data_IF_868024439322
#
_entry.id   IF_868024439322
#
_cell.length_a   1.000
_cell.length_b   1.000
_cell.length_c   1.000
_cell.angle_alpha   90.00
_cell.angle_beta   90.00
_cell.angle_gamma   90.00
#
_symmetry.space_group_name_H-M   'P 1'
#
loop_
_entity.id
_entity.type
_entity.pdbx_description
1 polymer ?
#
# COMPACT_ATOMS: atom_id res chain seq x y z
N UNK A 1 -33.31 9.03 9.27
CA UNK A 1 -33.08 8.48 10.58
C UNK A 1 -33.72 6.78 10.39
N UNK A 2 -34.89 7.34 8.57
CA UNK A 2 -35.27 6.14 8.36
C UNK A 2 -34.70 4.90 7.92
N UNK A 3 -33.67 5.14 7.72
CA UNK A 3 -32.92 4.07 6.70
C UNK A 3 -32.10 3.06 7.86
N UNK A 4 -31.84 3.21 9.11
CA UNK A 4 -31.41 2.51 9.65
C UNK A 4 -32.44 1.37 10.68
N UNK A 5 -33.56 2.18 10.47
CA UNK A 5 -34.26 0.72 10.92
C UNK A 5 -35.14 0.27 9.55
N UNK A 6 -34.79 0.14 8.81
CA UNK A 6 -34.65 -0.64 7.32
C UNK A 6 -33.83 -1.55 7.21
N UNK A 7 -32.84 -1.13 7.04
CA UNK A 7 -31.72 -1.96 7.38
C UNK A 7 -31.34 -3.40 8.18
N UNK A 8 -31.50 -2.78 9.42
CA UNK A 8 -31.94 -3.91 10.32
C UNK A 8 -33.05 -4.74 10.46
N UNK A 9 -33.84 -4.88 9.76
CA UNK A 9 -35.27 -5.96 8.98
C UNK A 9 -34.53 -6.40 8.08
N UNK A 10 -34.03 -6.36 7.09
CA UNK A 10 -32.99 -6.95 6.59
C UNK A 10 -31.78 -8.42 6.93
N UNK A 11 -31.47 -8.11 8.10
CA UNK A 11 -30.30 -8.66 8.75
C UNK A 11 -30.68 -10.32 8.19
N UNK A 12 -31.37 -11.06 7.87
CA UNK A 12 -31.33 -12.52 7.13
C UNK A 12 -31.42 -12.50 5.94
N UNK A 13 -31.10 -11.52 5.22
CA UNK A 13 -30.82 -11.62 3.20
C UNK A 13 -29.46 -11.78 3.38
N UNK A 14 -29.12 -12.64 2.36
CA UNK A 14 -27.83 -12.84 1.86
C UNK A 14 -27.29 -11.57 1.49
N UNK A 15 -25.90 -11.33 1.41
CA UNK A 15 -25.02 -10.09 0.87
C UNK A 15 -25.44 -10.07 -0.69
N UNK A 16 -26.26 -10.81 -1.52
CA UNK A 16 -26.32 -10.56 -2.87
C UNK A 16 -27.46 -10.22 -3.11
N UNK A 17 -28.80 -10.89 -2.17
CA UNK A 17 -29.74 -9.82 -2.25
C UNK A 17 -30.38 -9.27 -1.37
N UNK A 18 -29.39 -8.35 -0.71
CA UNK A 18 -29.43 -7.30 0.20
C UNK A 18 -28.54 -6.20 -1.28
N UNK A 19 -27.74 -6.65 -1.78
CA UNK A 19 -27.03 -5.66 -2.84
C UNK A 19 -28.34 -4.96 -3.49
N UNK A 20 -29.04 -6.06 -4.25
CA UNK A 20 -30.09 -5.73 -4.64
C UNK A 20 -31.42 -5.44 -4.35
N UNK A 21 -31.32 -5.62 -2.96
CA UNK A 21 -32.37 -4.25 -2.13
C UNK A 21 -31.97 -3.08 -2.51
N UNK A 22 -30.49 -2.96 -1.66
CA UNK A 22 -29.82 -1.65 -1.38
C UNK A 22 -29.82 -0.77 -2.91
N UNK A 23 -29.66 -1.39 -4.46
CA UNK A 23 -29.68 -0.66 -5.32
C UNK A 23 -31.13 0.04 -5.81
N UNK A 24 -32.33 -0.87 -5.22
CA UNK A 24 -33.76 -0.44 -5.65
C UNK A 24 -34.44 0.97 -4.41
N UNK A 25 -33.68 0.15 -2.70
CA UNK A 25 -34.29 0.93 -2.22
C UNK A 25 -33.38 2.32 -0.91
N UNK A 26 -31.98 2.42 -1.90
CA UNK A 26 -31.22 3.39 -1.14
C UNK A 26 -30.47 4.04 -1.66
N UNK A 27 -30.65 5.62 -2.09
CA UNK A 27 -29.88 6.20 -2.78
C UNK A 27 -27.61 5.88 -2.93
N UNK A 28 -27.48 5.72 -3.91
CA UNK A 28 -26.09 5.42 -4.15
C UNK A 28 -25.12 6.26 -2.90
N UNK A 29 -25.11 7.43 -2.56
CA UNK A 29 -24.21 8.12 -1.59
C UNK A 29 -24.56 7.48 -0.13
N UNK A 30 -25.37 6.42 0.15
CA UNK A 30 -25.89 6.14 1.17
C UNK A 30 -25.49 4.60 0.96
N UNK A 31 -25.21 4.09 0.65
CA UNK A 31 -24.99 2.45 0.24
C UNK A 31 -24.01 2.04 1.32
N UNK A 32 -22.85 2.40 1.39
CA UNK A 32 -21.68 2.35 2.07
C UNK A 32 -22.19 1.99 3.56
N UNK A 33 -22.94 3.29 3.94
CA UNK A 33 -23.39 3.08 5.31
C UNK A 33 -24.21 2.26 5.36
N UNK A 34 -25.37 1.67 4.57
CA UNK A 34 -26.20 0.88 4.73
C UNK A 34 -25.50 -0.25 4.64
N UNK A 35 -24.71 -0.82 4.00
CA UNK A 35 -23.90 -2.19 4.15
C UNK A 35 -23.06 -2.20 5.57
N UNK A 36 -22.29 -1.06 5.53
CA UNK A 36 -21.96 -1.21 7.09
C UNK A 36 -22.45 -1.53 8.27
N UNK A 37 -23.66 -1.43 8.16
CA UNK A 37 -25.55 -1.31 8.90
C UNK A 37 -25.94 -2.98 9.12
N UNK A 38 -25.62 -3.16 7.67
CA UNK A 38 -26.02 -4.73 7.28
C UNK A 38 -24.99 -5.55 8.27
N UNK A 39 -23.76 -5.63 7.30
CA UNK A 39 -22.82 -6.58 8.11
C UNK A 39 -22.89 -6.34 9.33
N UNK A 40 -22.86 -5.80 10.38
CA UNK A 40 -22.18 -5.14 11.23
C UNK A 40 -24.09 -6.37 11.72
N UNK A 41 -24.94 -5.94 11.61
CA UNK A 41 -26.00 -6.59 12.09
C UNK A 41 -26.59 -7.99 11.17
N UNK A 42 -26.07 -8.79 10.70
CA UNK A 42 -26.43 -9.93 9.74
C UNK A 42 -25.98 -11.36 10.72
N UNK A 43 -26.62 -12.07 10.39
CA UNK A 43 -26.95 -13.69 11.46
C UNK A 43 -26.86 -14.60 10.07
N UNK A 44 -26.78 -14.17 8.79
CA UNK A 44 -26.22 -14.87 8.03
C UNK A 44 -24.63 -14.76 7.70
N UNK A 45 -24.34 -16.50 7.87
CA UNK A 45 -23.12 -17.03 8.04
C UNK A 45 -21.79 -16.64 6.89
N UNK A 46 -22.24 -17.01 5.38
CA UNK A 46 -21.63 -16.55 4.44
C UNK A 46 -21.79 -15.11 4.00
N UNK A 47 -22.72 -14.27 4.37
CA UNK A 47 -22.70 -12.66 4.24
C UNK A 47 -21.45 -11.56 5.86
N UNK A 48 -21.53 -13.04 6.70
CA UNK A 48 -20.48 -12.73 8.02
C UNK A 48 -19.12 -12.18 7.48
N UNK A 49 -18.74 -13.53 6.38
CA UNK A 49 -17.25 -13.51 5.35
C UNK A 49 -17.23 -12.45 4.72
N UNK A 50 -18.29 -12.00 3.96
CA UNK A 50 -18.43 -10.98 2.75
C UNK A 50 -17.48 -9.73 3.66
N UNK A 51 -18.79 -9.60 4.48
CA UNK A 51 -18.62 -8.20 5.38
C UNK A 51 -17.39 -8.47 6.04
N UNK A 52 -16.59 -8.79 6.07
CA UNK A 52 -15.02 -8.84 7.04
C UNK A 52 -14.22 -8.50 6.25
N UNK A 53 -14.04 -8.14 4.64
CA UNK A 53 -13.39 -7.53 3.44
C UNK A 53 -14.06 -6.55 3.20
N UNK A 54 -15.40 -6.10 3.20
CA UNK A 54 -16.17 -4.98 3.06
C UNK A 54 -15.97 -3.63 3.88
N UNK A 55 -15.69 -4.33 5.24
CA UNK A 55 -15.51 -3.42 6.32
C UNK A 55 -14.08 -2.60 6.65
N UNK A 56 -12.91 -3.65 6.19
CA UNK A 56 -11.68 -3.63 5.90
C UNK A 56 -11.25 -2.72 4.73
N UNK A 57 -11.81 -2.91 3.45
CA UNK A 57 -11.55 -2.09 2.48
C UNK A 57 -12.17 -0.74 2.49
N UNK A 58 -13.37 -0.80 3.53
CA UNK A 58 -13.80 0.35 3.61
C UNK A 58 -13.38 1.60 5.15
N UNK A 59 -12.56 0.94 5.58
CA UNK A 59 -11.56 1.21 7.07
C UNK A 59 -12.64 1.68 8.62
N UNK A 60 -13.77 0.56 8.24
CA UNK A 60 -14.78 0.70 9.40
C UNK A 60 -14.18 -0.66 10.44
N UNK A 61 -13.19 -0.16 10.78
CA UNK A 61 -12.52 -0.66 11.71
C UNK A 61 -13.47 -0.88 12.98
N UNK A 62 -13.96 -0.46 13.38
CA UNK A 62 -14.71 -0.73 15.08
C UNK A 62 -15.29 -1.69 14.37
N UNK A 63 -16.65 -1.98 13.56
CA UNK A 63 -17.58 -2.51 13.01
C UNK A 63 -16.45 -3.90 12.93
N UNK A 64 -15.53 -3.52 11.87
CA UNK A 64 -14.60 -5.50 11.85
C UNK A 64 -14.53 -5.84 12.62
N UNK A 65 -13.66 -5.31 13.77
CA UNK A 65 -13.34 -5.72 14.94
C UNK A 65 -14.86 -6.51 15.74
N UNK A 66 -15.45 -5.96 16.09
CA UNK A 66 -17.36 -6.62 16.47
C UNK A 66 -17.49 -7.81 15.31
N UNK A 67 -17.32 -7.92 14.68
CA UNK A 67 -17.39 -9.54 13.07
C UNK A 67 -16.56 -9.80 13.00
N UNK A 68 -15.45 -9.98 13.89
CA UNK A 68 -14.23 -10.89 13.93
C UNK A 68 -14.75 -11.82 15.17
N UNK A 69 -15.08 -11.29 16.07
CA UNK A 69 -15.47 -11.36 17.40
C UNK A 69 -16.45 -12.75 17.20
N UNK A 70 -17.51 -11.89 16.27
CA UNK A 70 -18.64 -12.91 16.13
C UNK A 70 -18.46 -13.98 15.47
N UNK A 71 -17.66 -14.02 14.18
CA UNK A 71 -17.15 -14.80 13.31
C UNK A 71 -16.11 -16.04 14.03
N UNK A 72 -15.07 -15.69 15.37
CA UNK A 72 -14.13 -16.40 15.56
C UNK A 72 -15.08 -16.86 16.56
N UNK A 73 -16.53 -17.02 16.97
CA UNK A 73 -17.28 -17.49 17.80
C UNK A 73 -17.96 -18.34 16.59
N UNK A 74 -17.97 -18.53 15.67
CA UNK A 74 -18.91 -19.22 15.31
C UNK A 74 -18.38 -20.97 15.32
N UNK A 75 -19.44 -21.66 14.99
CA UNK A 75 -19.25 -23.18 14.67
C UNK A 75 -18.78 -23.53 13.42
N UNK A 76 -18.89 -22.81 12.41
CA UNK A 76 -18.60 -22.93 11.07
C UNK A 76 -16.79 -22.44 10.80
N UNK A 77 -16.03 -23.76 10.35
CA UNK A 77 -14.66 -23.75 10.03
C UNK A 77 -14.45 -22.57 9.35
N UNK A 78 -15.17 -22.28 8.51
CA UNK A 78 -15.33 -21.23 7.38
C UNK A 78 -14.95 -19.40 7.66
N UNK A 79 -15.78 -19.38 8.67
CA UNK A 79 -16.00 -18.11 9.24
C UNK A 79 -15.22 -18.20 9.92
N UNK A 80 -14.24 -19.34 10.80
CA UNK A 80 -13.53 -19.37 12.27
C UNK A 80 -11.64 -18.92 11.51
N UNK A 81 -11.87 -19.35 9.89
CA UNK A 81 -10.70 -19.25 8.95
C UNK A 81 -10.62 -17.53 8.33
N UNK A 82 -11.70 -16.88 7.86
CA UNK A 82 -11.68 -15.62 7.45
C UNK A 82 -11.76 -14.50 9.05
N UNK A 83 -12.07 -15.13 10.13
CA UNK A 83 -11.58 -14.31 10.41
C UNK A 83 -9.98 -14.49 11.30
N UNK A 84 -9.27 -15.17 11.15
CA UNK A 84 -7.90 -15.64 11.53
C UNK A 84 -7.48 -14.80 10.74
N UNK A 85 -7.99 -14.82 9.48
CA UNK A 85 -7.47 -14.34 8.44
C UNK A 85 -7.39 -12.44 8.01
N UNK A 86 -8.20 -12.40 8.49
CA UNK A 86 -8.41 -10.30 8.97
C UNK A 86 -7.56 -10.52 10.20
N UNK A 87 -7.83 -11.08 11.12
CA UNK A 87 -6.60 -10.90 12.37
C UNK A 87 -4.76 -10.34 11.82
N UNK A 88 -5.29 -11.54 11.19
CA UNK A 88 -3.32 -11.64 10.29
C UNK A 88 -3.50 -9.83 9.78
N UNK A 89 -4.11 -10.17 8.77
CA UNK A 89 -4.17 -8.65 8.33
C UNK A 89 -3.92 -7.22 8.76
N UNK A 90 -4.81 -7.10 9.76
CA UNK A 90 -4.91 -5.61 10.79
C UNK A 90 -3.38 -5.92 11.43
N UNK A 91 -2.93 -7.48 11.93
CA UNK A 91 -1.60 -7.42 12.50
C UNK A 91 -0.66 -7.40 11.73
N UNK A 92 -0.58 -7.14 10.69
CA UNK A 92 0.28 -6.93 9.19
C UNK A 92 0.17 -5.55 9.05
N UNK A 93 -0.79 -4.90 8.53
CA UNK A 93 -1.23 -3.01 9.13
C UNK A 93 -0.65 -2.33 10.03
N UNK A 94 -0.98 -3.11 11.57
CA UNK A 94 -0.64 -2.52 12.41
C UNK A 94 0.89 -2.66 12.80
N UNK A 95 1.85 -3.01 12.26
CA UNK A 95 3.21 -3.70 12.26
C UNK A 95 3.09 -4.67 14.31
N UNK A 96 1.87 -5.35 14.25
CA UNK A 96 2.16 -5.86 15.60
C UNK A 96 1.98 -7.30 15.86
N UNK A 97 2.33 -7.54 14.30
CA UNK A 97 3.45 -9.12 14.33
C UNK A 97 4.30 -9.10 13.44
N UNK A 98 5.28 -10.05 13.73
CA UNK A 98 6.29 -9.80 12.86
C UNK A 98 5.89 -10.71 11.47
N UNK A 99 7.19 -10.48 10.63
CA UNK A 99 6.77 -10.86 9.08
C UNK A 99 6.77 -12.76 9.37
N UNK A 100 7.43 -13.33 9.98
CA UNK A 100 7.73 -14.67 10.28
C UNK A 100 6.43 -15.10 10.73
N UNK A 101 5.82 -14.92 11.73
CA UNK A 101 4.70 -15.35 12.92
C UNK A 101 3.50 -15.29 11.78
N UNK A 102 3.29 -14.02 11.10
CA UNK A 102 1.84 -13.83 9.98
C UNK A 102 2.14 -14.50 9.06
N UNK A 103 3.50 -14.97 8.41
CA UNK A 103 3.30 -15.86 7.30
C UNK A 103 2.75 -17.33 7.87
N UNK A 104 3.32 -17.93 8.83
CA UNK A 104 3.35 -19.29 9.39
C UNK A 104 2.06 -19.07 9.52
N UNK A 105 1.15 -18.22 10.46
CA UNK A 105 0.25 -18.57 10.21
C UNK A 105 -0.84 -19.08 9.46
N UNK A 106 -0.56 -17.73 8.34
CA UNK A 106 -1.36 -18.05 7.12
C UNK A 106 -1.09 -19.57 6.41
N UNK A 107 0.11 -20.19 6.47
CA UNK A 107 0.70 -21.37 6.24
C UNK A 107 -0.60 -22.53 6.71
N UNK A 108 -0.98 -22.39 8.03
CA UNK A 108 -1.97 -23.49 8.80
C UNK A 108 -3.93 -22.87 8.20
N UNK A 109 -3.79 -22.23 7.25
CA UNK A 109 -5.51 -21.74 7.00
C UNK A 109 -5.47 -22.52 6.12
N UNK A 110 -5.97 -23.43 6.18
CA UNK A 110 -6.38 -24.33 4.77
C UNK A 110 -8.06 -24.50 4.44
N UNK A 111 -8.35 -23.82 3.45
CA UNK A 111 -9.54 -23.62 3.20
C UNK A 111 -10.11 -23.97 1.86
N UNK A 112 -11.37 -24.28 1.41
CA UNK A 112 -11.52 -24.08 -0.46
C UNK A 112 -12.43 -23.35 -0.51
N UNK A 113 -12.87 -22.33 -0.21
CA UNK A 113 -13.26 -21.02 -0.28
C UNK A 113 -12.06 -20.29 -1.08
N UNK A 114 -12.49 -19.90 -2.62
CA UNK A 114 -11.71 -19.89 -3.87
C UNK A 114 -11.27 -18.08 -3.49
N UNK A 115 -12.36 -17.43 -2.79
CA UNK A 115 -12.45 -16.19 -2.26
C UNK A 115 -11.25 -15.50 -1.80
N UNK A 116 -11.33 -16.74 0.18
CA UNK A 116 -9.74 -16.80 1.15
C UNK A 116 -8.88 -17.25 0.49
N UNK A 117 -8.47 -17.96 -0.44
CA UNK A 117 -7.58 -18.51 -0.85
C UNK A 117 -7.34 -17.13 -1.88
N UNK A 118 -7.50 -16.47 -2.73
CA UNK A 118 -6.68 -15.51 -3.06
C UNK A 118 -6.65 -14.77 -2.24
N UNK A 119 -7.34 -14.24 -1.08
CA UNK A 119 -6.79 -13.40 0.00
C UNK A 119 -5.62 -13.62 0.46
N UNK A 120 -5.71 -15.34 0.64
CA UNK A 120 -4.38 -15.60 1.84
C UNK A 120 -3.23 -14.95 0.70
N UNK A 121 -3.15 -15.77 -0.97
CA UNK A 121 -2.10 -15.54 -1.41
C UNK A 121 -1.92 -14.29 -1.91
N UNK A 122 -2.69 -13.08 -1.85
CA UNK A 122 -2.38 -11.86 -1.70
C UNK A 122 -2.03 -11.01 -0.71
N UNK A 123 -1.94 -11.79 0.56
CA UNK A 123 -1.09 -11.54 2.12
C UNK A 123 0.05 -11.75 1.79
N UNK A 124 0.31 -13.03 1.13
CA UNK A 124 1.81 -13.68 1.26
C UNK A 124 2.50 -12.79 0.71
N UNK A 125 2.28 -12.51 -0.64
CA UNK A 125 2.50 -11.59 -1.60
C UNK A 125 2.93 -10.11 -1.18
N UNK A 126 1.96 -9.62 -0.39
CA UNK A 126 2.57 -8.61 0.29
C UNK A 126 3.40 -8.40 0.57
N UNK A 127 3.44 -9.04 2.33
CA UNK A 127 4.34 -9.77 2.89
C UNK A 127 6.01 -9.64 2.42
N UNK A 128 6.10 -10.46 0.94
CA UNK A 128 7.10 -11.07 0.60
C UNK A 128 7.46 -9.37 -0.56
N UNK A 129 6.64 -8.62 -0.47
CA UNK A 129 7.17 -7.33 -1.12
C UNK A 129 7.65 -6.29 -0.18
N UNK A 130 7.52 -6.39 0.78
CA UNK A 130 8.13 -5.67 2.31
C UNK A 130 9.19 -6.19 2.17
N UNK A 131 9.82 -7.18 2.45
CA UNK A 131 11.00 -8.33 2.80
C UNK A 131 11.49 -8.03 1.34
N UNK A 132 11.05 -7.52 0.04
CA UNK A 132 12.07 -6.55 -1.16
C UNK A 132 12.46 -8.43 -2.10
N UNK A 133 11.18 -9.70 -1.87
CA UNK A 133 11.97 -10.50 -2.42
C UNK A 133 10.99 -11.14 -3.86
N UNK A 134 11.26 -9.60 -4.64
CA UNK A 134 10.61 -9.91 -6.00
C UNK A 134 10.47 -10.95 -6.83
N UNK A 135 11.69 -11.89 -6.15
CA UNK A 135 11.83 -12.70 -7.33
C UNK A 135 10.69 -13.47 -7.07
N UNK A 136 10.51 -14.05 -6.04
CA UNK A 136 9.44 -15.00 -5.81
C UNK A 136 8.10 -14.36 -5.70
N UNK A 137 8.38 -13.30 -5.70
CA UNK A 137 6.54 -12.28 -6.09
C UNK A 137 6.99 -12.55 -7.60
N UNK A 138 7.61 -12.45 -8.61
CA UNK A 138 7.37 -12.88 -9.99
C UNK A 138 7.13 -13.77 -10.42
N UNK A 139 7.25 -15.58 -9.71
CA UNK A 139 7.38 -16.72 -9.90
C UNK A 139 5.53 -16.67 -9.63
N UNK A 140 5.60 -16.49 -8.41
CA UNK A 140 3.90 -16.16 -7.70
C UNK A 140 2.60 -15.40 -8.13
N UNK A 141 2.96 -14.49 -8.92
CA UNK A 141 2.01 -13.87 -9.99
C UNK A 141 0.66 -14.65 -9.83
N UNK A 142 1.75 -15.55 -11.52
CA UNK A 142 0.80 -16.06 -12.36
C UNK A 142 -0.84 -17.27 -11.54
N UNK A 143 -0.01 -17.77 -10.51
CA UNK A 143 -0.76 -18.48 -9.76
C UNK A 143 -1.44 -17.57 -9.01
N UNK A 144 -1.83 -16.59 -8.44
CA UNK A 144 -2.48 -15.34 -7.49
C UNK A 144 -3.23 -14.95 -8.79
N UNK A 145 -2.82 -14.64 -10.24
CA UNK A 145 -3.51 -14.05 -10.96
C UNK A 145 -4.83 -15.38 -11.31
N UNK A 146 -4.82 -16.24 -11.00
CA UNK A 146 -5.77 -17.74 -11.64
C UNK A 146 -6.74 -17.55 -10.44
N UNK A 147 -5.78 -17.79 -9.20
CA UNK A 147 -6.90 -17.75 -8.27
C UNK A 147 -7.91 -16.73 -8.00
N UNK A 148 -7.25 -15.38 -8.31
CA UNK A 148 -8.42 -14.19 -8.56
C UNK A 148 -9.78 -14.39 -9.57
N UNK A 149 -8.62 -15.48 -10.85
CA UNK A 149 -9.65 -15.70 -11.79
C UNK A 149 -11.45 -16.29 -11.43
N UNK A 150 -10.34 -17.23 -10.56
CA UNK A 150 -11.31 -18.32 -9.90
C UNK A 150 -12.37 -17.30 -8.93
N UNK A 151 -12.29 -16.30 -8.50
CA UNK A 151 -13.12 -15.85 -7.49
C UNK A 151 -14.44 -15.53 -8.69
N UNK A 152 -15.44 -15.81 -8.29
CA UNK A 152 -16.71 -15.79 -9.21
C UNK A 152 -17.73 -14.75 -8.49
N UNK A 153 -17.77 -14.62 -7.34
CA UNK A 153 -18.56 -13.69 -6.71
C UNK A 153 -18.60 -12.23 -6.44
N UNK A 154 -20.00 -11.90 -6.32
CA UNK A 154 -19.88 -10.76 -7.42
C UNK A 154 -19.60 -9.38 -6.85
N UNK A 155 -19.71 -9.31 -5.29
CA UNK A 155 -19.13 -8.65 -4.41
C UNK A 155 -17.93 -8.73 -4.48
N UNK A 156 -17.06 -10.41 -3.75
CA UNK A 156 -15.46 -10.09 -3.42
C UNK A 156 -15.14 -10.10 -4.56
N UNK A 157 -14.90 -10.34 -5.64
CA UNK A 157 -14.44 -10.39 -7.24
C UNK A 157 -13.37 -8.70 -7.11
N UNK A 158 -14.54 -7.71 -6.77
CA UNK A 158 -13.81 -6.49 -7.21
C UNK A 158 -12.73 -5.92 -6.26
N UNK A 159 -12.88 -6.39 -5.05
CA UNK A 159 -11.49 -6.49 -4.16
C UNK A 159 -10.77 -7.47 -4.37
N UNK A 160 -10.56 -8.78 -4.71
CA UNK A 160 -9.46 -9.06 -5.09
C UNK A 160 -8.67 -9.02 -5.84
N UNK A 161 -9.32 -8.56 -6.91
CA UNK A 161 -8.50 -7.98 -8.26
C UNK A 161 -7.97 -6.26 -8.03
N UNK A 162 -8.70 -5.53 -6.98
CA UNK A 162 -8.18 -4.59 -6.39
C UNK A 162 -6.64 -4.93 -5.82
N UNK A 163 -6.35 -5.59 -5.51
CA UNK A 163 -4.86 -6.39 -4.20
C UNK A 163 -4.64 -7.16 -5.26
N UNK A 164 -5.06 -7.68 -6.32
CA UNK A 164 -4.17 -8.06 -7.49
C UNK A 164 -3.58 -6.51 -8.16
N UNK A 165 -4.15 -5.69 -8.85
CA UNK A 165 -3.55 -4.38 -9.12
C UNK A 165 -2.41 -4.02 -8.59
N UNK A 166 -2.93 -3.98 -7.04
CA UNK A 166 -2.16 -3.36 -6.04
C UNK A 166 -0.51 -3.89 -5.94
N UNK A 167 -0.74 -5.14 -6.28
CA UNK A 167 0.97 -6.01 -5.71
C UNK A 167 1.24 -5.84 -7.26
N UNK A 168 0.59 -6.01 -8.35
CA UNK A 168 1.02 -5.49 -9.74
C UNK A 168 1.65 -3.94 -9.80
N UNK A 169 1.05 -3.25 -9.51
CA UNK A 169 1.87 -2.23 -9.17
C UNK A 169 2.59 -1.77 -8.77
N UNK A 170 3.24 -1.88 -7.11
CA UNK A 170 4.93 -2.32 -6.82
C UNK A 170 5.14 -3.18 -7.40
N UNK A 171 5.60 -4.66 -8.17
CA UNK A 171 6.35 -4.86 -8.51
C UNK A 171 7.00 -4.49 -9.56
N UNK A 172 5.70 -3.79 -10.71
CA UNK A 172 6.49 -3.23 -12.06
C UNK A 172 6.46 -2.02 -11.48
N UNK A 173 6.75 -1.43 -10.72
CA UNK A 173 7.78 -0.03 -10.12
C UNK A 173 8.85 -0.48 -9.76
N UNK A 174 9.05 -1.66 -8.74
CA UNK A 174 10.28 -1.79 -8.54
C UNK A 174 11.26 -2.67 -9.37
N UNK A 175 10.48 -3.31 -10.57
CA UNK A 175 11.53 -3.72 -11.93
C UNK A 175 11.42 -2.85 -12.67
N UNK A 176 11.32 -1.83 -12.28
CA UNK A 176 11.72 -0.35 -13.52
C UNK A 176 10.59 -0.33 -14.50
N UNK A 177 9.56 -1.20 -14.72
CA UNK A 177 8.33 -1.42 -15.68
C UNK A 177 7.35 -0.08 -15.73
N UNK A 178 7.75 1.43 -15.70
CA UNK A 178 6.76 2.33 -15.00
C UNK A 178 5.69 2.29 -15.94
N UNK A 179 5.83 2.05 -17.27
CA UNK A 179 4.52 2.19 -18.05
C UNK A 179 3.17 1.11 -17.34
N UNK A 180 3.64 0.06 -17.13
CA UNK A 180 2.54 -0.90 -16.51
C UNK A 180 2.72 -0.54 -15.07
N UNK A 181 3.71 -0.30 -14.31
CA UNK A 181 3.20 0.45 -12.86
C UNK A 181 2.32 1.69 -12.93
N UNK A 182 2.30 2.45 -13.11
CA UNK A 182 1.32 3.94 -13.92
C UNK A 182 0.14 3.37 -14.03
N UNK A 183 0.00 2.29 -14.90
CA UNK A 183 -1.35 1.93 -15.72
C UNK A 183 -1.99 0.91 -14.47
N UNK A 184 -1.36 0.25 -13.55
CA UNK A 184 -2.56 -0.23 -12.70
C UNK A 184 -2.60 0.50 -11.25
N UNK A 185 -1.43 1.51 -11.20
CA UNK A 185 -1.70 2.41 -10.10
C UNK A 185 -2.86 3.50 -10.40
N UNK A 186 -3.25 4.24 -11.84
CA UNK A 186 -4.14 5.01 -11.87
C UNK A 186 -5.63 3.90 -12.24
N UNK A 187 -5.59 2.75 -12.70
CA UNK A 187 -7.17 1.64 -12.79
C UNK A 187 -7.53 1.71 -11.04
N UNK A 188 -6.28 1.68 -9.99
CA UNK A 188 -6.51 1.95 -8.61
C UNK A 188 -7.07 3.11 -7.87
N UNK A 189 -6.75 4.63 -8.76
CA UNK A 189 -7.04 5.78 -7.95
C UNK A 189 -8.88 5.91 -8.73
N UNK A 190 -9.09 5.10 -9.68
CA UNK A 190 -10.40 5.51 -10.51
C UNK A 190 -11.21 4.54 -9.61
N UNK A 191 -10.86 3.60 -8.90
CA UNK A 191 -11.92 2.68 -7.97
C UNK A 191 -11.91 2.96 -6.59
N UNK A 192 -10.95 3.76 -6.06
CA UNK A 192 -10.53 4.00 -4.55
C UNK A 192 -12.20 4.43 -4.11
N UNK A 193 -12.23 3.72 -3.10
CA UNK A 193 -13.52 4.26 -2.59
C UNK A 193 -13.09 4.98 -0.64
N UNK A 194 -11.79 4.26 -0.74
CA UNK A 194 -11.43 4.68 1.01
C UNK A 194 -10.21 5.71 0.82
N UNK A 195 -10.70 7.09 1.02
CA UNK A 195 -9.84 8.73 0.86
C UNK A 195 -8.62 8.08 1.63
N UNK A 196 -7.94 7.46 2.85
CA UNK A 196 -7.11 7.57 3.30
C UNK A 196 -5.69 6.30 2.61
N UNK A 197 -6.17 5.37 1.49
CA UNK A 197 -5.69 4.57 0.75
C UNK A 197 -5.58 5.33 -0.73
N UNK A 198 -6.25 6.31 -1.02
CA UNK A 198 -5.89 7.29 -2.16
C UNK A 198 -4.98 8.02 -1.88
N UNK A 199 -5.34 8.83 -0.69
CA UNK A 199 -3.97 9.20 -0.61
C UNK A 199 -2.16 9.26 -0.49
N UNK A 200 -2.16 7.59 0.17
CA UNK A 200 -1.10 6.44 -0.03
C UNK A 200 -0.62 6.19 -0.96
N UNK A 201 -2.25 5.74 -2.59
CA UNK A 201 -1.55 5.78 -3.54
C UNK A 201 -1.16 7.26 -4.56
N UNK A 202 -1.39 8.07 -4.23
CA UNK A 202 -1.11 9.31 -4.63
C UNK A 202 0.57 9.44 -4.73
N UNK A 203 1.06 9.06 -3.16
CA UNK A 203 2.20 9.13 -2.66
C UNK A 203 2.76 8.38 -3.37
N UNK A 204 2.71 7.01 -3.68
CA UNK A 204 2.96 6.61 -4.43
C UNK A 204 3.93 6.71 -6.17
N UNK A 205 2.55 6.93 -6.22
CA UNK A 205 2.41 7.20 -7.66
C UNK A 205 3.15 8.67 -7.77
N UNK A 206 3.31 9.42 -7.32
CA UNK A 206 4.76 10.80 -6.83
C UNK A 206 5.93 10.58 -7.09
N UNK A 207 6.24 9.55 -6.64
CA UNK A 207 7.51 8.73 -6.26
C UNK A 207 7.81 8.14 -7.85
N UNK A 208 6.91 7.65 -8.95
CA UNK A 208 7.43 6.68 -10.02
C UNK A 208 7.97 8.01 -11.13
N UNK A 209 7.28 8.97 -11.15
CA UNK A 209 7.54 10.35 -11.74
C UNK A 209 8.74 10.90 -11.35
N UNK A 210 9.51 10.74 -10.53
CA UNK A 210 10.83 11.34 -10.22
C UNK A 210 11.57 11.33 -11.14
N UNK A 211 12.02 9.97 -12.04
CA UNK A 211 13.10 10.60 -13.30
C UNK A 211 12.19 10.37 -14.98
N UNK A 212 11.44 11.30 -14.70
CA UNK A 212 10.56 11.67 -15.83
C UNK A 212 9.76 13.46 -15.73
N UNK A 213 9.44 13.41 -14.95
CA UNK A 213 8.26 14.55 -14.82
C UNK A 213 8.15 15.19 -13.38
N UNK A 214 8.50 16.78 -13.27
CA UNK A 214 8.31 17.27 -11.61
C UNK A 214 6.98 17.54 -11.42
N UNK A 215 6.10 18.33 -12.81
CA UNK A 215 4.49 18.32 -12.47
C UNK A 215 3.74 17.40 -12.20
N UNK A 216 4.03 16.01 -12.62
CA UNK A 216 3.21 15.13 -12.31
C UNK A 216 3.42 14.21 -11.23
N UNK A 217 4.93 14.43 -10.81
CA UNK A 217 5.51 14.13 -9.38
C UNK A 217 4.94 14.81 -8.79
N UNK A 218 4.60 16.28 -8.50
CA UNK A 218 4.31 17.20 -7.32
C UNK A 218 2.33 17.28 -7.36
N UNK A 219 2.08 17.05 -8.63
CA UNK A 219 0.80 16.64 -8.68
C UNK A 219 0.36 16.06 -7.77
N UNK A 220 0.74 14.74 -7.69
CA UNK A 220 0.16 13.63 -7.03
C UNK A 220 0.19 13.85 -5.67
N UNK A 221 1.37 14.41 -5.36
CA UNK A 221 1.94 14.59 -3.74
C UNK A 221 0.97 15.42 -3.19
N UNK A 222 0.90 16.67 -3.34
CA UNK A 222 -0.12 17.28 -3.48
C UNK A 222 -1.55 17.05 -3.36
N UNK A 223 -1.79 16.48 -3.88
CA UNK A 223 -3.36 15.69 -3.71
C UNK A 223 -3.44 14.73 -2.59
N UNK A 224 -2.50 13.67 -2.40
CA UNK A 224 -1.83 13.29 -1.09
C UNK A 224 -1.95 14.59 -0.34
N UNK A 225 -1.22 15.42 -0.57
CA UNK A 225 -0.89 16.26 0.85
C UNK A 225 -2.84 16.71 1.01
N UNK A 226 -3.59 17.34 0.36
CA UNK A 226 -4.66 17.58 0.31
C UNK A 226 -5.69 16.91 1.29
N UNK A 227 -5.72 15.43 0.78
CA UNK A 227 -6.56 14.01 1.24
C UNK A 227 -6.05 14.09 2.60
N UNK A 228 -4.90 13.94 2.85
CA UNK A 228 -4.67 13.47 4.23
C UNK A 228 -4.72 14.64 5.48
N UNK A 229 -4.50 15.83 4.91
CA UNK A 229 -5.14 17.39 5.92
C UNK A 229 -6.33 16.92 6.10
N UNK A 230 -7.48 17.09 4.78
CA UNK A 230 -9.08 16.48 4.89
C UNK A 230 -9.00 15.91 6.02
N UNK A 231 -8.60 14.76 5.91
CA UNK A 231 -8.93 13.77 6.80
C UNK A 231 -7.91 13.93 8.44
N UNK A 232 -7.23 14.86 8.18
CA UNK A 232 -5.84 14.85 9.58
C UNK A 232 -5.15 13.48 9.97
N UNK A 233 -5.16 12.86 9.09
CA UNK A 233 -3.85 12.18 9.07
C UNK A 233 -2.91 12.42 9.28
N UNK A 234 -2.19 12.63 10.81
CA UNK A 234 -0.85 13.83 10.96
C UNK A 234 0.29 12.64 10.82
N UNK A 235 0.27 11.26 10.62
CA UNK A 235 1.41 10.45 10.22
C UNK A 235 1.89 10.49 8.82
N UNK A 236 0.55 10.87 7.99
CA UNK A 236 0.86 10.77 6.38
C UNK A 236 0.96 12.20 5.88
N UNK A 237 0.48 13.41 6.44
CA UNK A 237 1.05 14.79 6.38
C UNK A 237 2.83 14.93 6.74
N UNK A 238 3.31 14.74 8.00
CA UNK A 238 4.40 14.19 8.68
C UNK A 238 5.34 13.41 7.46
N UNK A 239 4.65 12.41 6.98
CA UNK A 239 5.08 12.06 5.69
C UNK A 239 5.83 12.50 4.48
N UNK A 240 4.36 13.07 4.06
CA UNK A 240 4.49 14.05 2.87
C UNK A 240 5.45 15.34 3.27
N UNK A 241 5.88 15.93 4.33
CA UNK A 241 6.22 17.05 4.19
C UNK A 241 7.77 16.98 5.12
N UNK A 242 7.74 15.69 5.48
CA UNK A 242 9.30 15.52 5.78
C UNK A 242 10.21 15.32 5.41
N UNK A 243 9.84 13.97 4.34
CA UNK A 243 10.29 12.76 3.03
C UNK A 243 10.20 13.32 2.24
N UNK A 244 8.72 12.98 1.80
CA UNK A 244 8.52 12.93 0.28
C UNK A 244 8.72 14.13 -0.87
N UNK A 245 8.15 15.32 0.08
CA UNK A 245 8.24 16.65 -0.53
C UNK A 245 9.59 16.90 -0.75
N UNK A 246 10.38 16.97 0.56
CA UNK A 246 12.15 17.43 0.18
C UNK A 246 12.67 16.36 -0.63
N UNK A 247 12.47 14.81 -0.68
CA UNK A 247 13.28 14.42 -1.40
C UNK A 247 13.32 14.48 -3.39
N UNK A 248 11.76 14.88 -3.79
CA UNK A 248 11.10 15.06 -5.06
C UNK A 248 11.56 16.54 -5.41
N UNK A 249 11.66 17.14 -4.52
CA UNK A 249 12.21 18.83 -4.67
C UNK A 249 13.75 19.39 -4.96
N UNK A 250 14.22 17.77 -3.85
CA UNK A 250 16.00 18.03 -4.39
C UNK A 250 16.22 17.05 -5.57
N UNK A 251 15.64 16.23 -5.80
CA UNK A 251 16.11 15.38 -6.83
C UNK A 251 15.74 16.68 -8.20
N UNK A 252 14.71 17.48 -7.98
CA UNK A 252 14.46 18.03 -9.48
C UNK A 252 15.09 19.32 -9.54
N UNK A 253 16.19 19.46 -8.25
CA UNK A 253 16.88 20.92 -8.29
C UNK A 253 15.74 22.18 -8.16
N UNK A 254 15.42 21.44 -7.24
CA UNK A 254 14.15 22.76 -6.63
C UNK A 254 13.98 22.80 -5.42
N UNK A 255 15.36 23.12 -4.29
CA UNK A 255 14.96 23.39 -3.16
C UNK A 255 14.96 24.20 -2.03
N UNK A 256 14.15 25.33 -2.91
CA UNK A 256 14.40 26.83 -2.32
C UNK A 256 12.41 26.40 -1.74
N UNK A 257 12.97 27.30 -0.30
CA UNK A 257 11.73 27.34 0.53
C UNK A 257 11.08 25.66 0.99
N UNK A 258 12.20 24.65 1.20
CA UNK A 258 11.57 23.33 1.72
C UNK A 258 12.97 23.43 2.82
N UNK A 259 12.20 22.77 3.34
CA UNK A 259 12.26 22.49 4.61
C UNK A 259 12.19 21.00 5.46
N UNK A 260 13.16 20.26 6.34
CA UNK A 260 13.00 18.69 6.93
C UNK A 260 13.33 18.67 7.97
N UNK A 261 13.05 17.88 8.76
CA UNK A 261 13.81 17.61 10.35
C UNK A 261 14.44 15.77 9.88
N UNK A 262 13.80 14.95 8.80
CA UNK A 262 14.60 14.12 8.35
C UNK A 262 15.91 14.44 8.11
N UNK A 263 17.05 13.65 8.67
CA UNK A 263 18.25 14.13 8.26
C UNK A 263 18.75 13.71 7.13
N UNK A 264 18.36 12.41 6.43
CA UNK A 264 18.68 12.00 5.41
C UNK A 264 18.41 13.21 3.98
N UNK A 265 16.81 13.29 4.46
CA UNK A 265 16.52 14.36 3.01
C UNK A 265 17.24 15.99 3.37
N UNK A 266 17.79 16.37 4.90
CA UNK A 266 18.49 17.63 4.80
C UNK A 266 19.87 17.46 4.42
N UNK A 267 20.33 16.20 4.40
CA UNK A 267 21.71 15.91 3.11
C UNK A 267 21.40 16.01 1.73
N UNK A 268 20.14 15.16 1.28
CA UNK A 268 19.76 15.69 0.27
C UNK A 268 19.69 17.24 -0.30
N UNK A 269 18.86 17.97 0.07
CA UNK A 269 18.92 19.08 0.09
C UNK A 269 20.31 19.97 0.14
N UNK A 270 21.07 20.19 1.16
CA UNK A 270 22.10 20.58 0.99
C UNK A 270 23.06 19.75 -0.04
N UNK A 271 22.74 18.76 -0.36
CA UNK A 271 23.60 18.24 -1.47
C UNK A 271 23.28 19.26 -2.82
N UNK A 272 22.13 19.06 -3.39
CA UNK A 272 21.74 19.77 -3.92
C UNK A 272 22.17 21.48 -4.44
N UNK A 273 22.05 21.88 -3.01
CA UNK A 273 22.40 23.50 -2.64
C UNK A 273 24.11 23.52 -2.93
N UNK A 274 24.50 22.75 -3.47
CA UNK A 274 26.12 22.64 -3.25
C UNK A 274 27.28 22.66 -1.69
N UNK A 275 26.49 22.38 -0.84
CA UNK A 275 27.19 22.40 0.17
C UNK A 275 27.49 20.99 1.14
N UNK A 276 28.66 21.09 -0.21
CA UNK A 276 29.33 19.45 0.67
C UNK A 276 29.52 19.26 1.79
N UNK A 277 30.20 19.86 2.64
CA UNK A 277 30.57 19.76 3.97
C UNK A 277 28.98 19.70 5.36
N UNK A 278 27.93 20.11 4.32
CA UNK A 278 27.20 20.23 5.21
C UNK A 278 26.66 18.77 5.16
N UNK A 279 26.43 18.29 3.70
CA UNK A 279 26.09 16.50 3.63
C UNK A 279 27.19 15.99 4.53
N UNK A 280 27.99 16.02 4.25
CA UNK A 280 29.10 14.98 5.44
C UNK A 280 29.10 14.93 6.78
N UNK A 281 28.84 16.12 7.19
CA UNK A 281 28.42 16.30 8.76
C UNK A 281 27.34 15.67 8.96
N UNK A 282 25.76 15.93 7.72
CA UNK A 282 24.77 15.40 8.71
C UNK A 282 24.77 14.04 8.46
N UNK A 283 25.48 13.68 7.95
CA UNK A 283 25.57 11.82 7.60
C UNK A 283 26.88 11.45 8.27
N UNK A 284 27.39 11.80 8.95
CA UNK A 284 28.53 11.16 9.68
C UNK A 284 27.67 10.75 10.85
N UNK A 285 27.27 10.78 11.41
CA UNK A 285 26.46 10.00 12.85
C UNK A 285 25.37 8.89 12.42
N UNK A 286 24.89 8.49 11.25
CA UNK A 286 23.96 7.72 11.05
C UNK A 286 24.64 6.55 10.83
N UNK A 287 24.29 5.76 11.68
CA UNK A 287 25.20 4.21 12.03
C UNK A 287 24.60 2.97 10.72
N UNK A 288 23.26 3.40 10.52
CA UNK A 288 22.99 2.21 9.26
C UNK A 288 22.33 3.17 7.95
N UNK A 289 24.26 2.87 7.13
CA UNK A 289 24.02 3.85 5.84
C UNK A 289 22.86 2.43 4.84
N UNK A 290 21.98 3.20 4.40
CA UNK A 290 21.34 2.93 3.47
C UNK A 290 21.81 3.20 2.84
N UNK A 291 21.20 3.04 1.22
CA UNK A 291 21.63 2.80 -0.10
C UNK A 291 21.30 4.49 -0.54
N UNK A 292 20.79 4.87 -0.18
CA UNK A 292 20.32 6.50 -0.09
C UNK A 292 21.05 7.11 0.22
N UNK A 293 21.49 6.95 1.79
CA UNK A 293 22.58 7.95 2.27
C UNK A 293 23.61 7.34 2.19
N UNK A 294 24.32 6.14 1.14
CA UNK A 294 25.63 6.04 0.43
C UNK A 294 25.12 6.58 -0.50
N UNK A 295 24.19 6.88 -1.52
CA UNK A 295 24.14 7.49 -2.70
C UNK A 295 24.59 8.90 -2.46
N UNK A 296 23.75 9.49 -1.11
CA UNK A 296 24.10 11.25 -0.68
C UNK A 296 25.92 11.57 -1.00
N UNK A 297 26.00 10.74 0.25
CA UNK A 297 27.37 10.67 0.39
C UNK A 297 28.74 10.35 -0.53
N UNK A 298 28.60 9.48 -1.27
CA UNK A 298 28.91 9.09 -2.47
C UNK A 298 29.53 10.24 -3.26
N UNK A 299 27.98 10.99 -3.83
CA UNK A 299 27.67 12.49 -4.58
C UNK A 299 28.07 13.53 -4.36
N UNK A 300 28.23 13.61 -2.93
CA UNK A 300 28.74 14.76 -1.75
C UNK A 300 30.79 14.72 -2.38
N UNK A 301 31.19 13.59 -2.31
CA UNK A 301 32.87 12.74 -2.33
C UNK A 301 33.14 12.13 -3.20
N UNK A 302 32.26 12.57 -4.71
CA UNK A 302 32.02 12.15 -5.86
C UNK A 302 33.50 10.76 -5.73
N UNK A 303 32.86 9.95 -4.60
CA UNK A 303 33.34 8.84 -4.44
C UNK A 303 32.49 7.45 -5.09
N UNK A 304 33.24 7.22 -6.47
CA UNK A 304 32.54 5.99 -7.68
C UNK A 304 32.30 4.69 -6.40
N UNK A 305 33.17 4.45 -5.29
CA UNK A 305 33.22 3.08 -4.58
C UNK A 305 31.62 3.21 -3.75
N UNK A 306 31.87 4.76 -3.47
CA UNK A 306 30.26 4.60 -2.46
C UNK A 306 28.96 4.75 -3.49
N UNK A 307 29.11 4.90 -4.52
CA UNK A 307 27.85 4.90 -5.67
C UNK A 307 28.06 3.54 -5.90
N UNK A 308 28.81 3.01 -5.98
CA UNK A 308 29.14 1.26 -6.61
C UNK A 308 28.41 0.08 -5.63
N UNK A 309 28.35 0.68 -4.43
CA UNK A 309 27.96 0.50 -3.31
C UNK A 309 26.72 0.29 -3.21
N UNK A 310 25.91 1.40 -3.32
CA UNK A 310 24.66 2.41 -2.91
C UNK A 310 23.63 1.41 -4.55
N UNK A 311 24.17 1.35 -5.39
CA UNK A 311 23.89 0.63 -6.65
C UNK A 311 23.57 -0.59 -6.42
N UNK A 312 24.38 -1.71 -5.75
CA UNK A 312 24.50 -2.86 -5.93
C UNK A 312 23.48 -3.07 -4.85
N UNK A 313 23.19 -2.14 -3.40
CA UNK A 313 22.72 -2.47 -2.43
C UNK A 313 21.31 -2.07 -3.35
N UNK A 314 20.51 -1.37 -4.04
CA UNK A 314 19.55 -0.86 -4.56
C UNK A 314 19.06 -2.61 -4.89
N UNK A 315 19.57 -3.36 -5.85
CA UNK A 315 19.39 -4.21 -6.55
C UNK A 315 19.57 -5.53 -6.07
N UNK A 316 20.68 -5.55 -5.41
CA UNK A 316 21.17 -7.30 -4.72
C UNK A 316 20.04 -7.35 -2.68
N UNK A 317 19.48 -6.09 -2.15
CA UNK A 317 19.13 -6.34 -0.79
C UNK A 317 18.12 -5.69 -1.32
N UNK A 318 18.02 -4.84 -1.87
CA UNK A 318 16.19 -4.33 -2.23
C UNK A 318 15.42 -4.86 -3.80
N UNK A 319 15.95 -5.25 -4.68
CA UNK A 319 15.43 -5.48 -5.68
C UNK A 319 14.56 -4.19 -6.23
N UNK A 320 15.00 -2.90 -6.47
CA UNK A 320 15.01 -1.72 -6.56
C UNK A 320 15.77 -1.20 -7.80
N UNK A 321 15.23 -1.92 -8.87
CA UNK A 321 15.93 -1.20 -10.00
C UNK A 321 15.10 0.25 -10.59
N UNK A 322 13.81 0.62 -9.78
CA UNK A 322 13.74 2.28 -9.91
C UNK A 322 14.58 2.79 -9.68
N UNK A 323 14.85 2.84 -8.10
CA UNK A 323 15.87 3.59 -6.99
C UNK A 323 17.44 3.57 -7.69
N UNK A 324 17.92 2.72 -8.33
CA UNK A 324 19.28 1.99 -8.84
C UNK A 324 19.87 2.90 -9.73
N UNK A 325 18.66 3.76 -10.03
CA UNK A 325 19.13 4.67 -11.52
C UNK A 325 19.81 5.76 -10.68
N UNK A 326 19.43 6.34 -9.22
CA UNK A 326 20.24 7.35 -9.16
C UNK A 326 21.68 7.42 -8.56
N UNK A 327 22.13 6.40 -8.08
CA UNK A 327 24.00 6.19 -8.08
C UNK A 327 24.27 6.24 -9.59
N UNK A 328 23.46 5.09 -9.89
CA UNK A 328 23.82 4.56 -11.92
C UNK A 328 24.40 5.88 -12.61
N UNK A 329 23.23 6.81 -12.93
CA UNK A 329 23.47 8.20 -13.46
C UNK A 329 24.52 9.18 -13.11
N UNK A 330 25.11 9.19 -11.94
CA UNK A 330 26.09 9.47 -11.46
C UNK A 330 27.46 9.27 -11.83
N UNK A 331 27.82 7.44 -11.71
CA UNK A 331 28.44 6.98 -12.21
C UNK A 331 28.55 7.46 -13.81
N UNK A 332 27.77 7.57 -14.33
CA UNK A 332 28.26 7.72 -15.76
C UNK A 332 28.98 8.97 -16.10
N UNK A 333 28.12 10.08 -15.28
CA UNK A 333 28.29 11.47 -15.57
C UNK A 333 30.58 11.09 -14.93
N UNK A 334 30.54 10.63 -13.79
CA UNK A 334 31.62 10.85 -13.26
C UNK A 334 32.73 9.87 -14.93
N UNK A 335 32.41 9.28 -15.54
CA UNK A 335 32.96 8.40 -16.39
C UNK A 335 33.19 8.79 -17.72
N UNK A 336 32.36 10.10 -18.04
CA UNK A 336 32.22 11.02 -19.10
C UNK A 336 33.11 12.30 -18.93
#
# INVERSE_FOLDING_TARGET
MLLLKDVTRQASLSAEQFKSWLAEDVAEKDHNKAWCQYYKNTTDSYSMCIGMEFLYAHNFHQDLLQLLKKNKASLIKNNQDWARFFELTLAFDSDSLSFSIIYQQLNVITTNDPALKAFISALKISLQLMHYNFTWVGEELEDFRDKTYQVSHPILRPFVLNRLEKILFFYHWKRNDMLLARKYGFNLLTRATNHLYLAELNVNLSLTYIFDDFNSASFHLEEAYRIATTLKVDRLINMIEQRNRPFIYAHFNKPEGIVTNDRNEQAHLALVRGNLHEVERLLADIKDHTPFTKYFLGRARQDRHLLQQSYNEFIEQRSDYFFARLPLNILKELSS
#
